data_IF_407321771266
#
_entry.id   IF_407321771266
#
_cell.length_a   1.000
_cell.length_b   1.000
_cell.length_c   1.000
_cell.angle_alpha   90.00
_cell.angle_beta   90.00
_cell.angle_gamma   90.00
#
_symmetry.space_group_name_H-M   'P 1'
#
loop_
_entity.id
_entity.type
_entity.pdbx_description
1 polymer ?
#
# COMPACT_ATOMS: atom_id res chain seq x y z
N UNK A 1 10.36 20.20 7.45
CA UNK A 1 9.11 19.50 7.25
C UNK A 1 8.92 18.80 5.60
N UNK A 2 9.29 17.78 5.77
CA UNK A 2 9.13 16.84 4.19
C UNK A 2 8.26 17.49 3.48
N UNK A 3 9.47 17.35 2.13
CA UNK A 3 8.58 17.68 0.82
C UNK A 3 8.80 16.80 -0.37
N UNK A 4 6.98 16.55 -1.06
CA UNK A 4 7.86 16.00 -2.61
C UNK A 4 8.67 16.98 -3.49
N UNK A 5 9.46 16.55 -4.04
CA UNK A 5 10.25 17.18 -4.77
C UNK A 5 10.01 16.61 -6.17
N UNK A 6 9.70 15.74 -6.38
CA UNK A 6 9.45 15.01 -7.46
C UNK A 6 8.56 13.73 -7.57
N UNK A 7 7.52 13.57 -8.67
CA UNK A 7 6.63 12.79 -8.68
C UNK A 7 6.16 13.12 -10.05
N UNK A 8 5.69 11.59 -10.53
CA UNK A 8 5.08 11.66 -11.22
C UNK A 8 3.82 12.57 -11.79
N UNK A 9 3.52 13.08 -12.69
CA UNK A 9 2.86 14.33 -13.09
C UNK A 9 1.29 14.17 -12.68
N UNK A 10 0.95 12.91 -13.03
CA UNK A 10 -0.47 12.65 -12.37
C UNK A 10 -0.39 11.63 -11.44
N UNK A 11 0.57 11.25 -10.88
CA UNK A 11 1.08 10.41 -9.75
C UNK A 11 0.65 8.97 -9.63
N UNK A 12 0.64 8.75 -10.71
CA UNK A 12 0.14 7.20 -11.34
C UNK A 12 1.52 6.64 -10.65
N UNK A 13 1.81 5.64 -10.16
CA UNK A 13 3.30 4.94 -9.99
C UNK A 13 3.04 3.60 -10.58
N UNK A 14 1.88 2.69 -10.51
CA UNK A 14 1.40 1.69 -11.49
C UNK A 14 0.22 1.65 -12.29
N UNK A 15 0.35 0.53 -13.11
CA UNK A 15 -1.07 0.79 -13.97
C UNK A 15 -1.11 -0.99 -13.88
N UNK A 16 -1.85 -1.36 -13.23
CA UNK A 16 -2.49 -3.17 -12.86
C UNK A 16 -3.87 -3.15 -13.65
N UNK A 17 -3.84 -4.60 -14.72
CA UNK A 17 -5.25 -4.42 -15.40
C UNK A 17 -5.96 -3.50 -15.82
N UNK A 18 -5.45 -2.34 -16.19
CA UNK A 18 -6.18 -0.93 -16.44
C UNK A 18 -6.82 -0.55 -15.76
N UNK A 19 -5.86 -0.69 -14.08
CA UNK A 19 -6.64 0.25 -13.28
C UNK A 19 -5.01 0.86 -12.46
N UNK A 20 -5.55 2.69 -12.80
CA UNK A 20 -4.03 3.62 -12.88
C UNK A 20 -4.11 3.46 -10.71
N UNK A 21 -3.25 3.56 -10.19
CA UNK A 21 -2.62 3.34 -9.20
C UNK A 21 -1.55 4.62 -8.99
N UNK A 22 -2.17 5.95 -7.93
CA UNK A 22 -1.52 6.70 -7.46
C UNK A 22 -1.04 6.68 -6.26
N UNK A 23 0.34 7.62 -5.91
CA UNK A 23 1.33 7.53 -4.82
C UNK A 23 0.15 8.97 -4.19
N UNK A 24 -0.31 8.40 -2.62
CA UNK A 24 -1.78 9.09 -1.89
C UNK A 24 -1.20 9.84 -0.74
N UNK A 25 -0.02 9.23 -0.14
CA UNK A 25 0.85 10.22 1.06
C UNK A 25 1.76 9.63 1.34
N UNK A 26 2.72 9.98 2.70
CA UNK A 26 3.79 9.73 3.13
C UNK A 26 3.49 10.07 4.80
N UNK A 27 3.70 9.14 5.74
CA UNK A 27 4.08 9.66 6.64
C UNK A 27 5.73 8.91 7.50
N UNK A 28 6.83 9.98 7.53
CA UNK A 28 7.94 9.47 8.23
C UNK A 28 8.13 8.86 9.64
N UNK A 29 7.01 8.92 10.02
CA UNK A 29 7.33 8.19 11.32
C UNK A 29 6.07 7.60 12.17
N UNK A 30 6.32 6.09 11.70
CA UNK A 30 4.79 5.12 12.10
C UNK A 30 5.59 3.79 13.15
N UNK A 31 4.69 3.79 13.94
CA UNK A 31 4.80 2.53 14.72
C UNK A 31 4.31 1.11 13.93
N UNK A 32 5.77 0.21 13.88
CA UNK A 32 5.38 -0.96 13.55
C UNK A 32 4.47 -1.42 13.99
N UNK A 33 3.50 -2.27 13.08
CA UNK A 33 2.39 -2.97 14.10
C UNK A 33 3.08 -4.29 15.17
N UNK A 34 1.95 -4.35 15.96
CA UNK A 34 2.61 -5.32 16.95
C UNK A 34 3.07 -7.03 16.76
N UNK A 35 2.48 -7.65 15.34
CA UNK A 35 2.64 -8.43 14.76
C UNK A 35 4.30 -8.68 14.58
N UNK A 36 5.44 -7.78 14.50
CA UNK A 36 6.78 -7.48 13.91
C UNK A 36 7.31 -7.88 15.13
N UNK A 37 6.89 -7.91 16.04
CA UNK A 37 7.86 -8.36 17.67
C UNK A 37 8.28 -9.73 17.75
N UNK A 38 8.11 -10.73 16.62
CA UNK A 38 8.12 -11.91 16.68
C UNK A 38 9.09 -12.34 15.53
N UNK A 39 9.65 -11.51 14.39
CA UNK A 39 10.54 -11.82 13.37
C UNK A 39 12.02 -11.57 14.32
N UNK A 40 12.77 -12.96 14.17
CA UNK A 40 14.13 -13.45 14.89
C UNK A 40 15.31 -11.87 14.39
N UNK A 41 15.02 -11.57 12.96
CA UNK A 41 15.63 -10.67 12.29
C UNK A 41 15.68 -9.35 13.07
N UNK A 42 14.90 -8.92 13.44
CA UNK A 42 14.47 -7.41 14.37
C UNK A 42 15.22 -7.57 15.62
N UNK A 43 16.18 -6.49 15.82
CA UNK A 43 16.85 -6.10 16.92
C UNK A 43 15.98 -4.63 16.87
N UNK A 44 15.16 -5.33 18.37
CA UNK A 44 13.91 -4.55 18.51
C UNK A 44 14.38 -3.18 19.32
N UNK A 45 15.64 -2.28 19.09
CA UNK A 45 16.32 -1.06 19.35
C UNK A 45 15.51 0.21 18.59
N UNK A 46 14.25 0.76 19.12
CA UNK A 46 13.91 1.91 18.79
C UNK A 46 13.65 2.05 16.59
N UNK A 47 13.04 0.86 16.25
CA UNK A 47 12.53 0.74 14.51
C UNK A 47 11.65 1.30 15.06
N UNK A 48 11.54 2.86 14.79
CA UNK A 48 10.69 3.61 14.00
C UNK A 48 10.49 3.24 12.92
N UNK A 49 9.54 3.10 11.94
CA UNK A 49 9.31 3.03 10.61
C UNK A 49 8.82 4.48 9.52
N UNK A 50 8.34 4.15 8.31
CA UNK A 50 7.47 4.54 7.60
C UNK A 50 6.44 4.54 6.84
N UNK A 51 5.62 5.06 6.24
CA UNK A 51 4.81 4.77 5.61
C UNK A 51 4.43 5.67 4.48
N UNK A 52 3.75 4.86 3.59
CA UNK A 52 3.42 5.36 1.89
C UNK A 52 2.01 4.93 2.17
N UNK A 53 1.11 5.73 1.15
CA UNK A 53 -0.40 5.42 0.68
C UNK A 53 -0.55 5.33 -0.60
N UNK A 54 -1.48 4.17 -0.95
CA UNK A 54 -1.39 4.37 -2.54
C UNK A 54 -3.09 4.24 -2.34
N UNK A 55 -3.39 4.69 -3.51
CA UNK A 55 -4.88 5.03 -3.89
C UNK A 55 -5.33 4.34 -5.75
N UNK A 56 -6.13 3.69 -5.79
CA UNK A 56 -6.55 3.78 -6.96
C UNK A 56 -7.73 5.08 -7.82
N UNK A 57 -7.51 5.20 -8.62
CA UNK A 57 -8.01 5.94 -9.67
C UNK A 57 -9.68 5.14 -10.10
N UNK A 58 -10.42 6.27 -10.09
CA UNK A 58 -11.98 5.73 -10.30
C UNK A 58 -11.98 5.78 -11.54
N UNK A 59 -12.33 4.67 -12.73
CA UNK A 59 -12.88 3.99 -13.42
C UNK A 59 -13.36 3.33 -14.37
N UNK A 60 -13.19 3.12 -15.12
CA UNK A 60 -14.92 2.29 -15.93
C UNK A 60 -14.15 0.61 -15.51
N UNK A 61 -13.48 0.60 -15.35
CA UNK A 61 -13.25 -1.52 -14.87
C UNK A 61 -13.39 -1.27 -13.52
N UNK A 62 -12.83 -0.08 -12.50
CA UNK A 62 -13.00 -0.13 -11.20
C UNK A 62 -14.51 0.01 -10.88
N UNK A 63 -14.90 0.63 -11.53
CA UNK A 63 -16.50 0.94 -11.27
C UNK A 63 -17.51 -0.69 -11.78
N UNK A 64 -16.85 -1.43 -13.16
CA UNK A 64 -17.21 -2.88 -12.80
C UNK A 64 -16.96 -3.71 -11.92
N UNK A 65 -15.80 -3.55 -11.68
CA UNK A 65 -15.72 -5.06 -10.29
C UNK A 65 -16.62 -4.14 -8.76
N UNK A 66 -16.59 -2.77 -8.58
CA UNK A 66 -17.43 -2.66 -7.69
C UNK A 66 -19.03 -2.56 -7.75
N UNK A 67 -18.98 -2.87 -8.66
CA UNK A 67 -20.56 -3.60 -9.79
C UNK A 67 -21.01 -5.05 -8.96
N UNK A 68 -19.65 -5.66 -9.65
CA UNK A 68 -19.24 -7.22 -9.29
C UNK A 68 -19.54 -7.71 -7.83
N UNK A 69 -18.21 -6.71 -7.17
CA UNK A 69 -18.48 -7.33 -5.76
C UNK A 69 -19.61 -7.08 -4.95
N UNK A 70 -20.06 -5.44 -5.04
CA UNK A 70 -21.65 -5.60 -4.49
C UNK A 70 -22.30 -6.09 -4.40
N UNK A 71 -22.96 -6.95 -5.86
CA UNK A 71 -23.67 -7.91 -6.67
C UNK A 71 -23.37 -8.82 -5.94
N UNK A 72 -21.95 -9.55 -5.74
CA UNK A 72 -21.27 -10.92 -5.29
C UNK A 72 -21.67 -10.78 -3.33
N UNK A 73 -21.66 -9.23 -2.88
CA UNK A 73 -21.77 -9.08 -1.30
C UNK A 73 -23.32 -9.60 -0.84
N UNK A 74 -23.77 -9.10 -2.03
CA UNK A 74 -25.57 -8.88 -1.55
C UNK A 74 -26.01 -10.59 -1.72
N UNK A 75 -25.66 -10.76 -2.56
CA UNK A 75 -25.93 -12.36 -2.49
C UNK A 75 -25.72 -13.07 -1.22
N UNK A 76 -24.40 -13.24 -1.13
CA UNK A 76 -23.57 -13.60 0.18
C UNK A 76 -24.12 -13.42 1.61
N UNK A 77 -24.76 -11.56 1.45
CA UNK A 77 -25.76 -11.47 2.62
C UNK A 77 -26.63 -12.56 2.85
N UNK A 78 -27.58 -12.52 1.76
CA UNK A 78 -28.81 -13.15 1.58
C UNK A 78 -28.46 -14.66 1.70
N UNK A 79 -27.72 -15.08 1.83
CA UNK A 79 -27.63 -17.01 2.02
C UNK A 79 -27.09 -16.86 3.46
N UNK A 80 -26.12 -15.80 4.10
CA UNK A 80 -25.89 -15.40 5.58
C UNK A 80 -27.01 -15.52 6.18
N UNK A 81 -28.17 -14.41 5.73
CA UNK A 81 -29.66 -14.72 6.88
C UNK A 81 -30.24 -15.70 6.74
N UNK A 82 -30.19 -16.40 5.22
CA UNK A 82 -31.46 -17.58 5.30
C UNK A 82 -30.86 -18.98 5.57
N UNK A 83 -29.25 -19.58 5.59
CA UNK A 83 -28.84 -20.38 6.12
C UNK A 83 -27.54 -20.62 7.10
N UNK A 84 -27.24 -19.44 7.36
CA UNK A 84 -25.93 -19.06 8.65
C UNK A 84 -24.85 -18.65 7.44
N UNK A 85 -23.49 -18.21 8.54
CA UNK A 85 -22.31 -18.61 8.04
C UNK A 85 -21.76 -19.50 7.31
N UNK A 86 -21.73 -20.97 7.69
CA UNK A 86 -21.26 -21.71 7.25
C UNK A 86 -21.70 -22.63 6.51
N UNK A 87 -23.21 -22.17 5.68
CA UNK A 87 -23.44 -22.28 4.77
C UNK A 87 -23.47 -21.52 3.34
N UNK A 88 -23.12 -20.19 3.55
CA UNK A 88 -22.42 -19.05 2.76
C UNK A 88 -21.21 -19.26 2.37
N UNK A 89 -20.94 -19.63 2.98
CA UNK A 89 -19.06 -19.95 3.09
C UNK A 89 -18.24 -18.50 2.77
N UNK A 90 -17.66 -18.29 2.27
CA UNK A 90 -16.21 -16.93 2.33
C UNK A 90 -16.76 -16.15 1.72
N UNK A 91 -17.06 -15.19 2.27
CA UNK A 91 -17.31 -13.46 2.09
C UNK A 91 -16.34 -13.35 0.63
N UNK A 92 -17.32 -12.44 0.26
CA UNK A 92 -16.50 -11.88 -1.45
C UNK A 92 -14.81 -11.26 -0.85
N UNK A 93 -13.96 -11.45 -1.58
CA UNK A 93 -12.80 -10.46 -1.60
C UNK A 93 -13.11 -9.34 -2.24
N UNK A 94 -12.07 -7.91 -1.46
CA UNK A 94 -11.82 -6.99 -2.13
C UNK A 94 -11.94 -7.03 -3.42
N UNK A 95 -12.22 -6.19 -5.02
CA UNK A 95 -11.54 -6.17 -6.06
C UNK A 95 -10.19 -5.99 -5.93
N UNK A 96 -9.82 -4.96 -4.98
CA UNK A 96 -7.92 -4.39 -4.84
C UNK A 96 -7.27 -5.45 -4.08
N UNK A 97 -7.90 -6.64 -3.68
CA UNK A 97 -7.26 -7.54 -3.67
C UNK A 97 -6.25 -8.20 -4.51
N UNK A 98 -6.66 -7.98 -5.93
CA UNK A 98 -6.31 -8.46 -6.88
C UNK A 98 -4.95 -8.20 -7.44
N UNK A 99 -4.38 -6.32 -7.13
CA UNK A 99 -3.11 -6.30 -7.12
C UNK A 99 -2.46 -5.31 -6.36
N UNK A 100 -2.99 -4.81 -5.21
CA UNK A 100 -2.46 -3.96 -4.44
C UNK A 100 -0.87 -4.58 -3.56
N UNK A 101 -0.80 -6.13 -3.80
CA UNK A 101 -0.29 -6.94 -2.91
C UNK A 101 1.07 -6.83 -4.05
N UNK A 102 0.81 -6.80 -5.36
CA UNK A 102 1.91 -6.82 -6.00
C UNK A 102 2.70 -5.41 -6.69
N UNK A 103 2.04 -4.64 -5.72
CA UNK A 103 2.57 -3.04 -6.07
C UNK A 103 3.73 -2.96 -4.37
N UNK A 104 4.88 -2.54 -4.80
CA UNK A 104 6.41 -2.19 -3.58
C UNK A 104 6.97 -1.11 -3.98
N UNK A 105 7.55 -0.62 -3.12
CA UNK A 105 8.89 0.45 -3.61
C UNK A 105 10.00 -0.26 -3.05
N UNK A 106 10.89 0.07 -4.14
CA UNK A 106 12.27 -0.12 -3.40
C UNK A 106 12.80 1.57 -3.27
N UNK A 107 13.35 1.42 -1.88
CA UNK A 107 13.65 2.55 -1.10
C UNK A 107 14.89 2.33 -1.09
N UNK A 108 15.52 3.98 -1.30
CA UNK A 108 16.78 4.58 -1.69
C UNK A 108 16.97 5.66 -0.26
N UNK A 109 17.59 5.91 0.03
CA UNK A 109 18.39 7.69 0.57
C UNK A 109 20.10 7.85 -0.19
N UNK A 110 20.10 9.13 0.73
CA UNK A 110 21.47 9.62 0.26
C UNK A 110 22.55 8.83 1.15
N UNK A 111 22.25 8.26 2.16
CA UNK A 111 23.15 7.63 3.08
C UNK A 111 23.42 6.06 2.84
N UNK A 112 22.54 5.24 1.96
CA UNK A 112 22.97 4.22 1.90
C UNK A 112 22.12 2.90 3.00
N UNK A 113 21.06 3.97 3.27
CA UNK A 113 19.84 3.22 4.64
C UNK A 113 19.60 1.62 3.51
N UNK A 114 19.65 0.34 4.41
CA UNK A 114 18.93 -0.70 3.57
C UNK A 114 17.34 -0.59 4.58
N UNK A 115 16.53 -0.30 3.71
CA UNK A 115 14.94 -0.54 4.07
C UNK A 115 14.30 -1.63 3.41
N UNK A 116 13.54 -2.38 4.28
CA UNK A 116 12.60 -3.51 4.52
C UNK A 116 10.93 -3.38 4.80
N UNK A 117 10.64 -3.40 3.51
CA UNK A 117 9.20 -3.29 3.81
C UNK A 117 8.67 -4.78 4.69
N UNK A 118 8.05 -3.88 5.85
CA UNK A 118 7.46 -4.82 6.97
C UNK A 118 5.70 -5.34 6.94
N UNK A 119 4.83 -4.81 5.64
CA UNK A 119 3.99 -5.08 5.81
C UNK A 119 3.08 -3.83 5.77
N UNK A 120 1.63 -3.80 5.92
CA UNK A 120 0.71 -2.59 5.65
C UNK A 120 -0.38 -3.06 6.03
N UNK A 121 -1.56 -2.27 5.61
CA UNK A 121 -3.11 -2.38 5.52
C UNK A 121 -3.33 -2.31 3.91
N UNK A 122 -4.13 -3.83 3.68
CA UNK A 122 -4.28 -3.56 2.30
C UNK A 122 -6.17 -2.94 2.31
N UNK A 123 -6.64 -2.56 1.53
CA UNK A 123 -7.84 -1.95 1.29
C UNK A 123 -9.02 -3.03 2.33
N UNK A 124 -9.83 -1.57 2.58
CA UNK A 124 -11.11 -2.39 3.53
C UNK A 124 -12.40 -2.04 3.36
N UNK A 125 -13.55 -2.54 3.39
CA UNK A 125 -14.84 -2.24 2.82
C UNK A 125 -15.32 -0.53 2.57
N UNK A 126 -14.52 -0.58 4.10
CA UNK A 126 -14.94 1.70 3.75
C UNK A 126 -13.54 2.16 3.27
N UNK A 127 -12.81 1.66 2.57
CA UNK A 127 -11.34 2.16 1.80
C UNK A 127 -11.07 1.14 0.79
N UNK A 128 -11.98 0.63 0.03
CA UNK A 128 -11.78 -0.63 -1.39
C UNK A 128 -10.91 -0.21 -2.07
N UNK A 129 -9.88 1.08 -2.39
CA UNK A 129 -9.80 1.63 -3.18
C UNK A 129 -8.19 2.23 -2.61
N UNK A 130 -7.72 2.33 -1.38
CA UNK A 130 -6.75 2.17 -0.32
C UNK A 130 -5.79 1.36 -0.10
N UNK A 131 -4.38 1.65 -0.11
CA UNK A 131 -3.48 0.44 0.83
C UNK A 131 -2.39 1.39 1.65
N UNK A 132 -1.84 1.05 2.44
CA UNK A 132 -0.59 1.35 2.96
C UNK A 132 0.32 0.65 3.03
N UNK A 133 1.98 0.81 2.70
CA UNK A 133 2.91 -0.41 2.99
C UNK A 133 3.78 0.86 4.11
N UNK A 134 4.36 -0.08 4.49
CA UNK A 134 5.53 0.11 5.91
C UNK A 134 6.72 0.10 5.62
N UNK A 135 7.23 0.47 5.77
CA UNK A 135 9.11 0.24 5.81
C UNK A 135 9.74 0.70 6.83
N UNK A 136 10.85 -0.06 6.90
CA UNK A 136 11.87 0.11 8.23
C UNK A 136 13.49 -0.11 7.58
N UNK A 137 14.07 0.28 8.55
CA UNK A 137 14.04 1.68 9.24
C UNK A 137 13.32 2.95 8.76
N UNK A 138 13.00 3.86 9.66
CA UNK A 138 12.45 5.20 9.10
C UNK A 138 13.88 5.93 9.00
N UNK A 139 13.61 6.98 8.15
CA UNK A 139 15.01 7.53 7.55
C UNK A 139 15.80 8.31 8.48
N UNK A 140 17.40 7.85 8.08
CA UNK A 140 17.82 8.61 9.40
C UNK A 140 17.87 10.23 9.21
N UNK A 141 18.05 11.07 10.59
CA UNK A 141 17.72 12.35 10.81
C UNK A 141 18.82 13.47 10.09
N UNK A 142 19.59 12.82 9.62
CA UNK A 142 20.63 13.04 8.50
C UNK A 142 20.72 13.45 6.90
N UNK A 143 19.45 11.52 6.46
CA UNK A 143 19.19 11.68 5.32
C UNK A 143 18.80 13.11 4.55
N UNK A 144 18.83 13.83 3.43
CA UNK A 144 18.26 14.73 3.06
C UNK A 144 17.49 14.42 2.10
N UNK A 145 17.45 13.29 1.43
CA UNK A 145 16.16 12.64 0.31
C UNK A 145 15.82 11.14 0.45
N UNK A 146 14.93 10.94 0.17
CA UNK A 146 14.12 9.64 0.10
C UNK A 146 13.57 8.92 -1.33
N UNK A 147 13.86 8.46 -1.96
CA UNK A 147 13.56 7.86 -3.28
C UNK A 147 12.62 6.66 -3.15
N UNK A 148 11.22 6.73 -3.53
CA UNK A 148 10.65 5.63 -3.44
C UNK A 148 10.71 5.30 -5.24
N UNK A 149 11.01 3.90 -5.82
CA UNK A 149 11.03 3.56 -6.97
C UNK A 149 9.82 2.39 -6.53
N UNK A 150 8.68 2.58 -7.97
CA UNK A 150 7.52 1.78 -7.74
C UNK A 150 7.78 0.27 -8.90
N UNK A 151 7.38 -0.75 -7.70
CA UNK A 151 7.68 -2.11 -8.65
C UNK A 151 6.36 -2.56 -8.85
N UNK A 152 5.91 -3.30 -9.57
CA UNK A 152 4.83 -4.36 -10.15
C UNK A 152 5.19 -5.25 -10.46
N UNK A 153 5.43 -6.56 -9.34
CA UNK A 153 5.95 -7.76 -9.23
C UNK A 153 7.21 -8.31 -9.75
N UNK A 154 8.17 -7.11 -9.21
CA UNK A 154 9.43 -6.99 -8.92
C UNK A 154 10.20 -6.52 -10.33
N UNK A 155 8.87 -6.01 -10.99
CA UNK A 155 9.30 -5.14 -12.01
C UNK A 155 9.59 -3.52 -12.08
N UNK A 156 10.73 -2.84 -12.10
CA UNK A 156 10.23 -1.00 -12.40
C UNK A 156 8.99 -0.91 -13.34
N UNK A 157 8.50 0.07 -12.58
CA UNK A 157 7.30 0.79 -13.35
C UNK A 157 7.81 2.24 -14.47
N UNK A 158 9.27 2.69 -13.59
CA UNK A 158 10.14 3.40 -13.99
C UNK A 158 8.96 4.69 -13.65
N UNK A 159 8.46 4.96 -12.41
CA UNK A 159 7.75 6.07 -11.88
C UNK A 159 8.35 5.78 -10.62
N UNK A 160 8.81 6.79 -10.05
CA UNK A 160 9.74 7.52 -8.92
C UNK A 160 8.95 8.95 -7.98
N UNK A 161 8.96 8.57 -6.57
CA UNK A 161 8.79 9.69 -6.32
C UNK A 161 10.07 10.16 -5.19
N UNK A 162 10.64 11.88 -5.11
CA UNK A 162 11.69 11.73 -4.37
C UNK A 162 10.78 12.99 -3.66
N UNK A 163 11.72 12.43 -1.73
CA UNK A 163 11.04 13.59 -1.37
C UNK A 163 11.97 14.39 -0.15
N UNK A 164 12.45 15.87 -0.40
CA UNK A 164 13.05 16.28 0.28
C UNK A 164 12.83 16.01 1.68
N UNK A 165 13.88 15.43 2.63
CA UNK A 165 13.11 15.11 4.39
C UNK A 165 14.32 16.48 5.17
N UNK A 166 14.68 17.29 4.30
CA UNK A 166 15.66 18.43 4.88
C UNK A 166 14.39 19.48 5.97
N UNK A 167 14.21 19.96 7.09
CA UNK A 167 13.64 20.47 7.45
C UNK A 167 13.88 22.02 7.97
#
# INVERSE_FOLDING_TARGET
MARIESAPLDLVVAVCQGIDVCFAGLKLSTVPPPWQEYSEDYDAVDSSGFEFKLRSLANDVTRELDAGFNKNLEIWNAQVKEFGASVAGRAPSLPSDIFFEHICAEVEDDLGTEYVWIGGEMASVDAPWEATWIYSPAPPEDAEHLVLKFVVDGLETGHSCTIDLRS
#
